data_IF_037640863343
#
_entry.id   IF_037640863343
#
_cell.length_a   1.000
_cell.length_b   1.000
_cell.length_c   1.000
_cell.angle_alpha   90.00
_cell.angle_beta   90.00
_cell.angle_gamma   90.00
#
_symmetry.space_group_name_H-M   'P 1'
#
loop_
_entity.id
_entity.type
_entity.pdbx_description
1 polymer ?
#
# COMPACT_ATOMS: atom_id res chain seq x y z
N UNK A 1 17.45 -11.93 -32.61
CA UNK A 1 17.16 -10.63 -31.98
C UNK A 1 16.30 -10.90 -31.16
N UNK A 2 15.76 -10.42 -30.14
CA UNK A 2 14.17 -10.74 -29.25
C UNK A 2 14.23 -9.16 -29.77
N UNK A 3 12.73 -8.75 -29.98
CA UNK A 3 12.20 -7.30 -29.87
C UNK A 3 11.76 -7.06 -28.91
N UNK A 4 12.16 -6.34 -27.74
CA UNK A 4 11.94 -5.93 -26.64
C UNK A 4 9.86 -5.05 -27.08
N UNK A 5 9.15 -5.86 -26.94
CA UNK A 5 7.94 -4.71 -27.14
C UNK A 5 7.89 -4.22 -26.04
N UNK A 6 8.32 -2.42 -26.67
CA UNK A 6 8.03 -1.12 -25.57
C UNK A 6 6.36 -1.29 -25.23
N UNK A 7 6.15 -2.06 -23.95
CA UNK A 7 4.52 -1.52 -23.25
C UNK A 7 4.49 0.14 -23.27
N UNK A 8 3.72 0.75 -23.47
CA UNK A 8 4.00 1.88 -22.93
C UNK A 8 3.27 2.02 -21.25
N UNK A 9 4.02 2.91 -20.83
CA UNK A 9 4.00 2.70 -19.29
C UNK A 9 2.47 2.90 -19.20
N UNK A 10 1.58 2.02 -17.87
CA UNK A 10 0.37 1.93 -17.30
C UNK A 10 0.54 3.57 -16.44
N UNK A 11 -0.94 4.05 -17.01
CA UNK A 11 -1.10 5.26 -16.96
C UNK A 11 -1.97 5.51 -15.38
N UNK A 12 -1.48 6.03 -14.04
CA UNK A 12 -2.46 5.95 -13.24
C UNK A 12 -2.96 7.62 -13.23
N UNK A 13 -4.37 7.63 -11.95
CA UNK A 13 -4.71 9.19 -11.59
C UNK A 13 -4.07 9.60 -10.48
N UNK A 14 -4.06 10.35 -9.52
CA UNK A 14 -3.11 10.91 -8.37
C UNK A 14 -3.85 10.05 -6.97
N UNK A 15 -4.74 9.46 -7.86
CA UNK A 15 -5.85 8.71 -6.64
C UNK A 15 -6.30 7.61 -7.49
N UNK A 16 -6.08 6.20 -6.76
CA UNK A 16 -6.73 5.18 -7.03
C UNK A 16 -7.30 4.38 -6.12
N UNK A 17 -8.38 3.42 -6.59
CA UNK A 17 -8.78 2.23 -6.24
C UNK A 17 -8.12 1.26 -6.28
N UNK A 18 -7.71 0.24 -4.54
CA UNK A 18 -6.51 -0.67 -4.68
C UNK A 18 -7.28 -1.93 -3.61
N UNK A 19 -6.61 -2.66 -4.17
CA UNK A 19 -6.85 -3.70 -2.90
C UNK A 19 -5.52 -4.52 -2.17
N UNK A 20 -5.77 -5.45 -0.77
CA UNK A 20 -4.77 -5.44 -0.27
C UNK A 20 -5.15 -7.33 -0.27
N UNK A 21 -5.41 -7.76 -0.72
CA UNK A 21 -6.29 -9.62 -0.70
C UNK A 21 -5.59 -10.14 0.81
N UNK A 22 -4.17 -9.90 1.03
CA UNK A 22 -3.37 -11.00 2.02
C UNK A 22 -3.76 -10.21 3.28
N UNK A 23 -4.00 -8.89 3.67
CA UNK A 23 -5.05 -8.49 4.49
C UNK A 23 -6.40 -7.90 4.36
N UNK A 24 -6.99 -8.85 3.82
CA UNK A 24 -8.18 -8.53 3.94
C UNK A 24 -9.08 -7.09 3.31
N UNK A 25 -8.33 -6.93 2.52
CA UNK A 25 -9.13 -5.46 2.23
C UNK A 25 -9.11 -5.24 0.85
N UNK A 26 -10.37 -5.64 0.62
CA UNK A 26 -11.00 -5.73 -0.58
C UNK A 26 -11.05 -4.13 -1.86
N UNK A 27 -10.80 -2.93 -0.76
CA UNK A 27 -10.88 -2.03 -1.73
C UNK A 27 -10.42 -0.30 -0.75
N UNK A 28 -9.28 -0.27 -1.19
CA UNK A 28 -9.16 1.41 -0.31
C UNK A 28 -8.87 2.47 -1.32
N UNK A 29 -9.04 3.73 -0.80
CA UNK A 29 -8.68 4.75 -1.67
C UNK A 29 -7.21 4.97 -1.18
N UNK A 30 -6.57 4.79 -2.26
CA UNK A 30 -5.02 5.46 -2.34
C UNK A 30 -4.69 6.58 -3.04
N UNK A 31 -3.69 7.52 -2.24
CA UNK A 31 -2.97 8.44 -3.39
C UNK A 31 -2.11 7.95 -3.52
N UNK A 32 -1.63 8.25 -5.07
CA UNK A 32 -0.38 7.87 -5.96
C UNK A 32 0.60 9.04 -5.77
N UNK A 33 1.41 9.10 -5.65
CA UNK A 33 2.24 9.78 -4.11
C UNK A 33 3.79 9.69 -4.69
N UNK A 34 4.28 10.50 -5.78
CA UNK A 34 5.46 10.69 -6.64
C UNK A 34 6.33 11.40 -5.37
N UNK A 35 5.96 12.19 -4.05
CA UNK A 35 6.44 12.64 -3.02
C UNK A 35 7.20 11.25 -2.27
N UNK A 36 6.60 10.02 -1.93
CA UNK A 36 6.94 9.20 -1.17
C UNK A 36 7.75 8.10 -1.91
N UNK A 37 8.73 8.00 -0.94
CA UNK A 37 9.59 6.70 -1.42
C UNK A 37 9.21 5.43 -1.64
N UNK A 38 8.51 4.93 -0.25
CA UNK A 38 8.00 4.00 0.07
C UNK A 38 6.67 3.66 0.27
N UNK A 39 5.69 3.16 0.22
CA UNK A 39 3.82 3.11 -0.23
C UNK A 39 4.16 3.23 1.71
N UNK A 40 2.54 3.59 1.71
CA UNK A 40 2.41 3.77 3.22
C UNK A 40 0.95 3.47 3.64
N UNK A 41 0.79 2.57 4.20
CA UNK A 41 -0.59 2.32 5.22
C UNK A 41 -0.63 2.81 6.69
N UNK A 42 -2.02 3.34 6.29
CA UNK A 42 -2.45 4.01 8.03
C UNK A 42 -2.99 2.39 8.75
N UNK A 43 -2.35 2.80 10.15
CA UNK A 43 -2.73 1.86 10.98
C UNK A 43 -2.85 2.64 12.37
N UNK A 44 -4.07 2.55 12.64
CA UNK A 44 -4.35 3.59 14.24
C UNK A 44 -3.97 2.18 15.04
N UNK A 45 -3.84 1.43 14.97
CA UNK A 45 -3.05 0.36 16.16
C UNK A 45 -2.46 -0.50 15.45
N UNK A 46 -0.73 -0.67 16.04
CA UNK A 46 0.31 -1.65 16.03
C UNK A 46 0.54 -2.31 17.12
N UNK A 47 1.16 -3.61 17.07
CA UNK A 47 1.68 -3.96 17.89
C UNK A 47 2.83 -5.76 17.16
N UNK A 48 3.90 -4.79 17.79
CA UNK A 48 5.14 -5.89 17.23
C UNK A 48 5.33 -7.12 18.12
N UNK A 49 5.37 -8.52 17.58
CA UNK A 49 5.17 -9.81 18.15
C UNK A 49 6.46 -10.73 17.38
N UNK A 50 6.69 -11.37 18.21
CA UNK A 50 7.38 -12.69 17.50
C UNK A 50 6.54 -13.88 17.47
N UNK A 51 6.60 -14.99 16.63
CA UNK A 51 6.08 -16.15 16.23
C UNK A 51 6.65 -16.96 17.13
N UNK A 52 6.00 -18.32 17.04
CA UNK A 52 6.67 -19.42 17.69
C UNK A 52 8.12 -20.16 17.45
N UNK A 53 8.38 -19.04 16.29
CA UNK A 53 9.41 -20.07 15.72
C UNK A 53 10.46 -18.73 15.74
N UNK A 54 10.18 -17.66 16.89
CA UNK A 54 10.90 -16.27 16.90
C UNK A 54 11.16 -15.22 15.90
N UNK A 55 10.03 -15.06 14.48
CA UNK A 55 10.18 -14.65 13.85
C UNK A 55 9.58 -12.97 14.04
N UNK A 56 9.97 -11.86 13.68
CA UNK A 56 9.59 -10.82 13.45
C UNK A 56 8.00 -10.61 12.89
N UNK A 57 6.74 -10.35 13.69
CA UNK A 57 5.16 -10.02 13.36
C UNK A 57 5.30 -8.98 13.34
N UNK A 58 3.91 -8.17 13.50
CA UNK A 58 3.08 -7.06 13.63
C UNK A 58 1.85 -7.71 13.57
N UNK A 59 0.89 -7.45 14.99
CA UNK A 59 -0.61 -7.47 14.33
C UNK A 59 -1.03 -5.97 14.13
N UNK A 60 -1.91 -5.73 13.36
CA UNK A 60 -1.85 -3.96 13.28
C UNK A 60 -3.75 -4.05 12.69
N UNK A 61 -4.20 -2.24 13.22
CA UNK A 61 -5.48 -2.40 12.85
C UNK A 61 -5.70 -1.35 11.90
N UNK A 62 -6.65 -1.31 11.09
CA UNK A 62 -7.46 -0.22 10.43
C UNK A 62 -8.45 0.13 9.42
N UNK A 63 -8.84 1.74 9.53
CA UNK A 63 -10.05 1.67 8.80
C UNK A 63 -9.82 1.49 7.39
N UNK A 64 -10.30 0.88 6.61
CA UNK A 64 -10.27 0.34 5.36
C UNK A 64 -10.85 2.12 4.17
N UNK A 65 -12.12 2.15 4.63
CA UNK A 65 -13.00 3.53 4.86
C UNK A 65 -12.62 5.06 5.13
N UNK A 66 -12.34 5.70 4.46
CA UNK A 66 -11.70 7.36 4.91
C UNK A 66 -12.39 7.77 5.84
N UNK A 67 -13.98 7.77 6.07
CA UNK A 67 -14.97 8.43 6.50
C UNK A 67 -15.35 7.69 7.62
N UNK A 68 -15.16 6.21 7.50
CA UNK A 68 -16.02 5.93 8.24
C UNK A 68 -14.07 4.84 9.38
N UNK A 69 -15.03 4.99 10.74
CA UNK A 69 -14.31 4.32 11.67
C UNK A 69 -14.70 2.75 12.61
N UNK A 70 -16.30 3.02 12.01
CA UNK A 70 -16.73 1.77 12.34
C UNK A 70 -16.12 0.24 12.36
N UNK A 71 -16.16 0.91 10.54
CA UNK A 71 -15.29 -0.57 10.03
C UNK A 71 -13.76 -0.77 10.49
N UNK A 72 -13.33 -1.66 11.41
CA UNK A 72 -12.07 -1.96 11.90
C UNK A 72 -11.73 -3.09 11.13
N UNK A 73 -10.36 -3.46 10.21
CA UNK A 73 -9.81 -4.53 9.77
C UNK A 73 -8.31 -5.07 10.72
N UNK A 74 -8.17 -6.26 11.20
CA UNK A 74 -7.39 -6.67 11.95
C UNK A 74 -6.33 -7.64 10.85
N UNK A 75 -5.45 -7.17 10.96
CA UNK A 75 -4.45 -7.76 10.03
C UNK A 75 -2.58 -8.21 10.84
N UNK A 76 -2.28 -9.28 10.20
CA UNK A 76 -1.10 -9.76 10.43
C UNK A 76 -0.01 -10.02 9.74
N UNK A 77 1.07 -9.87 9.63
CA UNK A 77 1.85 -9.87 8.87
C UNK A 77 3.84 -10.22 9.12
N UNK A 78 4.50 -10.66 8.14
CA UNK A 78 5.61 -10.88 9.10
C UNK A 78 6.23 -9.41 8.46
N UNK A 79 7.10 -8.78 9.67
CA UNK A 79 7.73 -7.53 9.87
C UNK A 79 9.28 -8.02 8.85
N UNK A 80 9.46 -7.36 7.75
CA UNK A 80 10.56 -8.01 6.80
C UNK A 80 11.87 -6.72 6.77
N UNK A 81 11.27 -5.55 7.59
CA UNK A 81 12.39 -4.10 7.45
C UNK A 81 11.66 -3.11 8.55
N UNK A 82 12.33 -2.00 9.15
CA UNK A 82 11.90 -1.18 10.11
C UNK A 82 12.77 -0.05 9.57
N UNK A 83 12.16 1.16 9.35
CA UNK A 83 12.68 2.22 8.34
C UNK A 83 12.65 3.72 9.25
N UNK A 84 13.79 4.68 9.04
CA UNK A 84 13.62 5.67 9.66
C UNK A 84 12.43 6.68 8.50
N UNK A 85 11.88 7.03 8.52
CA UNK A 85 11.15 8.03 7.65
C UNK A 85 10.55 9.36 7.88
N UNK A 86 11.34 10.38 6.78
CA UNK A 86 11.19 11.98 7.32
C UNK A 86 9.37 12.10 6.57
N UNK A 87 8.97 13.05 7.11
CA UNK A 87 7.70 14.01 6.31
C UNK A 87 8.28 15.15 6.08
N UNK A 88 7.30 15.89 5.52
CA UNK A 88 7.41 17.08 4.58
C UNK A 88 7.06 17.91 5.59
N UNK A 89 6.69 17.91 6.90
CA UNK A 89 7.36 18.73 8.16
C UNK A 89 8.42 18.60 9.41
N UNK A 90 9.75 18.06 8.78
CA UNK A 90 10.99 17.17 8.85
C UNK A 90 10.58 16.36 10.16
N UNK A 91 9.76 15.89 10.37
CA UNK A 91 9.45 14.97 11.64
C UNK A 91 9.87 13.33 11.29
N UNK A 92 10.78 12.47 12.20
CA UNK A 92 11.16 11.38 11.67
C UNK A 92 10.44 10.59 12.64
N UNK A 93 10.69 9.50 12.00
CA UNK A 93 9.41 8.36 12.40
C UNK A 93 10.12 6.84 12.25
N UNK A 94 10.41 6.34 12.98
CA UNK A 94 10.74 4.27 12.79
C UNK A 94 9.40 3.74 12.57
N UNK A 95 9.14 3.27 11.25
CA UNK A 95 8.14 2.60 10.64
C UNK A 95 8.03 1.24 9.93
N UNK A 96 7.79 0.21 11.39
CA UNK A 96 7.47 -1.28 10.51
C UNK A 96 7.51 -1.43 8.97
N UNK A 97 7.85 -2.26 8.50
CA UNK A 97 7.61 -2.50 6.92
C UNK A 97 7.32 -4.32 6.81
N UNK A 98 6.30 -3.90 6.02
CA UNK A 98 5.69 -5.66 5.41
C UNK A 98 5.61 -5.49 3.74
N UNK A 99 5.82 -6.57 3.57
CA UNK A 99 5.37 -6.90 2.16
C UNK A 99 4.04 -7.61 1.85
N UNK A 100 3.38 -7.17 1.24
CA UNK A 100 2.05 -7.88 0.42
C UNK A 100 1.86 -7.53 -1.43
N UNK A 101 1.11 -8.44 -1.95
CA UNK A 101 0.41 -8.24 -3.07
C UNK A 101 -0.33 -6.63 -2.78
N UNK A 102 -0.33 -5.88 -3.97
CA UNK A 102 -1.05 -5.13 -3.90
C UNK A 102 -2.02 -5.07 -5.90
N UNK A 103 -3.49 -4.79 -5.45
CA UNK A 103 -4.11 -4.83 -6.35
C UNK A 103 -4.19 -3.57 -7.62
N UNK A 104 -4.19 -3.52 -8.11
CA UNK A 104 -4.54 -2.12 -8.76
C UNK A 104 -5.52 -2.30 -10.05
N UNK A 105 -6.20 -2.31 -10.25
CA UNK A 105 -7.32 -3.14 -11.73
C UNK A 105 -7.00 -3.89 -11.68
N UNK A 106 -6.86 -4.70 -12.82
CA UNK A 106 -5.73 -6.24 -13.61
C UNK A 106 -4.35 -6.63 -13.04
N UNK A 107 -3.68 -5.48 -12.67
CA UNK A 107 -2.80 -5.58 -12.21
C UNK A 107 -2.16 -6.20 -10.76
N UNK A 108 -1.49 -7.35 -10.37
CA UNK A 108 -0.63 -7.55 -8.88
C UNK A 108 0.31 -7.58 -9.03
N UNK A 109 0.84 -6.80 -8.26
CA UNK A 109 2.42 -6.99 -7.48
C UNK A 109 2.88 -6.74 -5.95
N UNK A 110 3.96 -7.41 -6.08
CA UNK A 110 4.04 -7.65 -4.56
C UNK A 110 4.78 -5.56 -4.38
N UNK A 111 4.34 -4.93 -3.30
CA UNK A 111 4.98 -3.31 -2.87
C UNK A 111 5.27 -3.84 -0.76
N UNK A 112 6.38 -2.77 -0.92
CA UNK A 112 6.42 -2.77 0.43
C UNK A 112 5.66 -1.52 0.70
N UNK A 113 5.20 -1.73 2.20
CA UNK A 113 4.35 -1.03 3.10
C UNK A 113 4.58 -0.71 4.67
N UNK A 114 5.43 0.74 4.88
CA UNK A 114 5.38 0.92 6.18
C UNK A 114 4.06 1.52 6.79
N UNK A 115 3.70 0.58 7.95
CA UNK A 115 2.93 0.92 9.10
C UNK A 115 2.50 2.64 9.55
N UNK A 116 1.93 2.73 9.75
CA UNK A 116 2.15 4.29 10.51
C UNK A 116 0.50 5.11 10.93
N UNK A 117 0.73 5.62 11.82
CA UNK A 117 -0.70 6.48 11.81
C UNK A 117 -0.64 7.98 11.38
N UNK A 118 -1.89 7.32 10.52
CA UNK A 118 -2.51 8.90 10.02
C UNK A 118 -3.88 9.80 9.72
N UNK A 119 -4.51 9.14 10.99
CA UNK A 119 -5.56 9.71 11.29
C UNK A 119 -5.90 10.88 10.67
N UNK A 120 -5.08 11.91 11.08
CA UNK A 120 -5.81 13.37 10.31
C UNK A 120 -5.29 13.61 8.69
N UNK A 121 -5.11 12.06 8.25
CA UNK A 121 -4.61 12.48 6.82
C UNK A 121 -6.07 12.07 6.12
N UNK A 122 -5.89 12.69 4.88
CA UNK A 122 -7.03 12.17 3.91
C UNK A 122 -6.80 11.06 3.65
N UNK A 123 -5.86 10.59 2.92
CA UNK A 123 -5.18 8.81 2.22
C UNK A 123 -4.95 7.85 3.52
N UNK A 124 -6.02 7.07 3.44
CA UNK A 124 -5.34 5.88 4.51
C UNK A 124 -4.31 5.39 3.59
N UNK A 125 -3.66 5.19 2.08
CA UNK A 125 -2.68 4.38 1.85
C UNK A 125 -2.22 5.30 0.76
N UNK A 126 -0.63 5.55 0.67
CA UNK A 126 0.13 6.02 -0.19
C UNK A 126 1.00 4.96 -0.96
N UNK A 127 0.68 5.24 -2.25
CA UNK A 127 1.46 4.60 -3.26
C UNK A 127 2.82 5.25 -3.44
N UNK A 128 3.90 4.38 -3.25
CA UNK A 128 5.33 5.27 -3.24
C UNK A 128 5.96 4.96 -4.18
N UNK A 129 6.90 6.04 -4.88
CA UNK A 129 7.79 5.50 -6.05
C UNK A 129 8.52 4.34 -6.35
N UNK A 130 9.13 3.68 -5.41
CA UNK A 130 9.29 2.34 -5.15
C UNK A 130 8.41 1.24 -5.56
N UNK A 131 7.05 1.52 -5.71
CA UNK A 131 6.00 0.27 -5.89
C UNK A 131 5.46 0.85 -7.77
N UNK A 132 5.55 2.21 -7.96
CA UNK A 132 5.11 2.68 -9.17
C UNK A 132 6.61 2.74 -10.51
N UNK A 133 7.66 2.26 -10.04
CA UNK A 133 9.10 2.12 -10.74
C UNK A 133 9.01 1.66 -11.97
N UNK A 134 9.43 1.83 -12.61
CA UNK A 134 9.03 1.20 -14.09
C UNK A 134 7.84 0.81 -14.45
N UNK A 135 6.94 0.54 -13.89
CA UNK A 135 5.60 0.43 -13.84
C UNK A 135 4.43 1.30 -14.35
N UNK A 136 4.56 2.40 -13.85
CA UNK A 136 3.28 3.53 -13.99
C UNK A 136 3.75 4.76 -13.64
N UNK A 137 3.32 5.51 -14.83
CA UNK A 137 2.92 7.02 -15.18
C UNK A 137 2.28 7.68 -14.30
N UNK A 138 2.13 8.44 -13.55
CA UNK A 138 1.03 9.66 -13.04
C UNK A 138 0.11 10.46 -13.88
N UNK A 139 -0.80 10.97 -13.97
CA UNK A 139 -1.73 11.80 -14.30
C UNK A 139 -2.36 12.32 -13.37
N UNK A 140 -1.82 13.75 -12.71
CA UNK A 140 -2.25 14.37 -11.57
C UNK A 140 -3.46 15.28 -12.25
N UNK A 141 -3.83 15.25 -13.69
CA UNK A 141 -5.18 15.64 -13.76
C UNK A 141 -6.36 14.87 -13.71
N UNK A 142 -6.53 13.62 -13.65
CA UNK A 142 -6.96 12.51 -13.51
C UNK A 142 -7.07 11.62 -12.30
N UNK A 143 -8.36 10.69 -12.09
CA UNK A 143 -8.15 10.17 -11.46
C UNK A 143 -9.52 8.81 -11.41
N UNK A 144 -8.68 7.81 -10.80
CA UNK A 144 -9.19 5.88 -11.01
C UNK A 144 -9.25 6.17 -12.63
N UNK A 145 -7.82 6.07 -13.30
CA UNK A 145 -7.79 5.81 -14.43
C UNK A 145 -7.71 3.86 -14.27
N UNK A 146 -7.00 3.72 -13.35
CA UNK A 146 -7.54 1.98 -13.12
C UNK A 146 -8.88 2.17 -13.10
N UNK A 147 -9.41 0.37 -13.51
CA UNK A 147 -10.59 0.15 -13.23
C UNK A 147 -10.37 -0.55 -11.70
N UNK A 148 -11.60 -0.47 -11.08
CA UNK A 148 -11.57 -1.16 -9.76
C UNK A 148 -11.21 -2.56 -9.60
N UNK A 149 -10.37 -2.59 -8.25
CA UNK A 149 -9.40 -3.91 -8.48
C UNK A 149 -9.96 -4.71 -8.75
N UNK A 150 -10.06 -6.28 -9.27
CA UNK A 150 -10.39 -7.21 -9.76
C UNK A 150 -9.57 -8.50 -8.57
N UNK A 151 -10.16 -8.59 -7.34
CA UNK A 151 -9.44 -9.92 -6.66
C UNK A 151 -10.11 -11.18 -7.53
N UNK A 152 -9.25 -11.64 -8.17
CA UNK A 152 -9.30 -13.23 -8.34
C UNK A 152 -8.79 -14.43 -7.71
N UNK A 153 -9.41 -15.66 -7.68
CA UNK A 153 -8.58 -16.54 -6.42
C UNK A 153 -7.41 -16.63 -6.53
N UNK A 154 -6.64 -16.16 -7.60
CA UNK A 154 -5.58 -16.68 -7.76
C UNK A 154 -5.00 -15.02 -7.31
N UNK A 155 -4.81 -14.43 -6.36
CA UNK A 155 -4.83 -13.13 -6.05
C UNK A 155 -4.65 -13.02 -4.39
N UNK A 156 -5.66 -14.26 -3.82
CA UNK A 156 -5.95 -14.16 -2.67
C UNK A 156 -4.21 -15.58 -2.16
N UNK A 157 -4.37 -15.76 -0.69
CA UNK A 157 -3.63 -16.17 0.25
C UNK A 157 -3.78 -17.57 -0.32
#
# INVERSE_FOLDING_TARGET
MTTATSSSPRCLGWREWVALPQLGIDRIKCKVDTGARTSALHAFYSEPYHDADGRPRVRFRLHPDQDDTARVVECDAPVIDARVVSDSGGHRERRLVIQTPVVIGAWVMPIELTLTNRDTMRFRMLLGRTAMHHRFLVDPTRSFLAANPSITPESLP
#
